data_IF_744207007776
#
_entry.id   IF_744207007776
#
_cell.length_a   1.000
_cell.length_b   1.000
_cell.length_c   1.000
_cell.angle_alpha   90.00
_cell.angle_beta   90.00
_cell.angle_gamma   90.00
#
_symmetry.space_group_name_H-M   'P 1'
#
loop_
_entity.id
_entity.type
_entity.pdbx_description
1 polymer ?
#
# COMPACT_ATOMS: atom_id res chain seq x y z
N UNK A 1 10.42 29.56 -19.33
CA UNK A 1 9.32 28.32 -18.88
C UNK A 1 9.98 27.51 -17.30
N UNK A 2 11.35 27.55 -17.16
CA UNK A 2 11.46 26.70 -15.97
C UNK A 2 11.20 27.61 -15.02
N UNK A 3 10.88 28.84 -14.61
CA UNK A 3 10.50 29.93 -13.36
C UNK A 3 9.33 29.40 -13.52
N UNK A 4 8.21 29.25 -14.19
CA UNK A 4 6.84 28.53 -14.19
C UNK A 4 6.62 27.31 -13.65
N UNK A 5 7.28 26.60 -13.99
CA UNK A 5 7.82 25.01 -13.44
C UNK A 5 7.86 24.93 -12.08
N UNK A 6 8.59 25.90 -11.89
CA UNK A 6 9.49 25.89 -10.67
C UNK A 6 8.07 26.30 -9.47
N UNK A 7 7.42 28.05 -9.68
CA UNK A 7 6.64 28.30 -9.21
C UNK A 7 5.34 27.17 -9.43
N UNK A 8 4.79 26.01 -9.92
CA UNK A 8 4.08 24.86 -10.31
C UNK A 8 4.90 24.11 -9.16
N UNK A 9 5.90 23.22 -9.17
CA UNK A 9 6.06 22.81 -8.19
C UNK A 9 5.61 23.01 -6.76
N UNK A 10 6.34 23.81 -6.51
CA UNK A 10 6.55 25.04 -5.36
C UNK A 10 5.35 24.99 -4.70
N UNK A 11 4.31 25.36 -5.18
CA UNK A 11 2.60 25.43 -5.18
C UNK A 11 2.11 23.78 -5.08
N UNK A 12 2.59 22.97 -5.73
CA UNK A 12 1.79 21.82 -5.43
C UNK A 12 2.26 20.73 -4.68
N UNK A 13 3.76 21.12 -3.96
CA UNK A 13 4.56 20.52 -2.69
C UNK A 13 4.08 21.28 -1.56
N UNK A 14 3.59 22.78 -1.58
CA UNK A 14 2.97 23.46 -0.62
C UNK A 14 1.32 23.00 -0.04
N UNK A 15 0.41 22.81 -1.07
CA UNK A 15 -0.67 22.02 -1.33
C UNK A 15 -0.84 20.26 -0.68
N UNK A 16 0.29 20.03 -1.50
CA UNK A 16 0.61 18.41 -0.93
C UNK A 16 0.91 18.12 0.60
N UNK A 17 1.79 19.28 0.83
CA UNK A 17 1.87 19.73 2.57
C UNK A 17 0.76 19.93 3.79
N UNK A 18 0.26 20.56 3.06
CA UNK A 18 -1.14 21.02 3.85
C UNK A 18 -2.17 20.36 3.88
N UNK A 19 -2.92 19.85 2.57
CA UNK A 19 -3.94 19.44 2.02
C UNK A 19 -3.83 18.34 1.59
N UNK A 20 -3.05 17.71 1.46
CA UNK A 20 -2.72 16.08 0.99
C UNK A 20 -3.69 14.95 1.86
N UNK A 21 -4.51 15.08 2.57
CA UNK A 21 -5.56 14.05 3.09
C UNK A 21 -6.60 14.48 2.24
N UNK A 22 -6.78 15.96 2.03
CA UNK A 22 -8.07 15.84 1.17
C UNK A 22 -7.75 15.78 -0.56
N UNK A 23 -6.88 16.07 -0.73
CA UNK A 23 -6.81 15.70 -2.21
C UNK A 23 -6.52 13.78 -2.60
N UNK A 24 -5.60 13.57 -1.47
CA UNK A 24 -6.11 11.70 -1.89
C UNK A 24 -7.87 11.24 -1.91
N UNK A 25 -8.46 11.82 -1.41
CA UNK A 25 -10.24 11.68 -1.36
C UNK A 25 -10.15 11.83 -2.82
N UNK A 26 -9.60 12.82 -3.29
CA UNK A 26 -10.21 13.57 -4.82
C UNK A 26 -9.48 12.80 -5.57
N UNK A 27 -8.17 12.45 -5.27
CA UNK A 27 -7.60 11.76 -6.55
C UNK A 27 -8.06 10.29 -6.62
N UNK A 28 -8.54 9.15 -5.32
CA UNK A 28 -9.17 7.85 -5.46
C UNK A 28 -10.43 8.29 -6.13
N UNK A 29 -11.99 9.14 -6.13
CA UNK A 29 -12.75 10.00 -6.35
C UNK A 29 -12.73 9.59 -8.05
N UNK A 30 -11.87 10.38 -8.67
CA UNK A 30 -11.24 10.52 -9.96
C UNK A 30 -10.62 9.15 -10.63
N UNK A 31 -9.40 8.48 -9.65
CA UNK A 31 -9.46 7.26 -10.36
C UNK A 31 -10.70 6.27 -10.22
N UNK A 32 -11.95 6.16 -9.58
CA UNK A 32 -12.68 5.57 -9.83
C UNK A 32 -13.44 6.28 -11.07
N UNK A 33 -13.65 7.22 -11.13
CA UNK A 33 -14.49 7.85 -12.26
C UNK A 33 -14.33 7.18 -13.21
N UNK A 34 -12.43 7.02 -13.76
CA UNK A 34 -12.12 6.81 -15.04
C UNK A 34 -12.25 5.50 -15.09
N UNK A 35 -12.44 4.52 -14.21
CA UNK A 35 -12.48 3.14 -14.05
C UNK A 35 -13.77 2.80 -14.52
N UNK A 36 -14.66 3.59 -13.55
CA UNK A 36 -16.31 3.29 -13.81
C UNK A 36 -16.45 3.70 -15.08
N UNK A 37 -16.09 4.66 -15.87
CA UNK A 37 -16.37 5.32 -17.62
C UNK A 37 -15.52 4.52 -17.98
N UNK A 38 -14.51 3.90 -18.06
CA UNK A 38 -14.10 2.97 -18.81
C UNK A 38 -15.28 1.15 -18.43
N UNK A 39 -15.54 1.29 -17.87
CA UNK A 39 -16.61 -0.01 -17.60
C UNK A 39 -17.84 0.48 -18.06
N UNK A 40 -18.37 1.49 -18.30
CA UNK A 40 -19.48 2.45 -18.71
C UNK A 40 -19.84 1.97 -20.25
N UNK A 41 -18.55 2.32 -20.99
CA UNK A 41 -18.02 2.02 -22.10
C UNK A 41 -17.98 0.47 -23.10
N UNK A 42 -17.64 -0.28 -22.06
CA UNK A 42 -18.06 -1.62 -22.17
C UNK A 42 -19.00 -2.23 -22.01
N UNK A 43 -20.15 -1.72 -21.22
CA UNK A 43 -21.20 -1.80 -20.81
C UNK A 43 -22.66 -1.37 -21.79
N UNK A 44 -22.02 -0.33 -23.09
CA UNK A 44 -22.50 0.43 -23.64
C UNK A 44 -23.07 -0.47 -24.52
N UNK A 45 -22.21 -1.30 -25.66
CA UNK A 45 -22.83 -2.05 -26.34
C UNK A 45 -23.79 -3.19 -26.33
N UNK A 46 -24.05 -3.61 -24.72
CA UNK A 46 -24.93 -4.28 -24.46
C UNK A 46 -26.33 -3.43 -24.25
N UNK A 47 -26.46 -2.06 -23.91
CA UNK A 47 -27.42 -1.21 -23.41
C UNK A 47 -28.11 -0.55 -25.26
N UNK A 48 -27.18 -0.33 -26.12
CA UNK A 48 -26.96 0.16 -27.30
C UNK A 48 -28.29 -0.05 -28.13
N UNK A 49 -29.02 -1.70 -28.07
CA UNK A 49 -29.55 -2.26 -28.99
C UNK A 49 -31.37 -1.82 -28.23
N UNK A 50 -31.00 -1.42 -27.54
CA UNK A 50 -32.35 -0.89 -26.29
C UNK A 50 -32.90 0.80 -26.39
N UNK A 51 -31.85 1.91 -27.38
CA UNK A 51 -31.77 2.62 -27.15
C UNK A 51 -31.87 3.36 -28.57
N UNK A 52 -32.42 4.50 -28.60
CA UNK A 52 -32.92 5.03 -30.15
C UNK A 52 -31.82 5.79 -30.80
N UNK A 53 -32.06 5.56 -32.39
CA UNK A 53 -30.39 5.63 -32.98
C UNK A 53 -29.65 7.04 -33.04
N UNK A 54 -31.00 7.51 -32.88
CA UNK A 54 -30.92 9.96 -32.79
C UNK A 54 -30.33 9.44 -31.70
N UNK A 55 -28.60 9.87 -31.64
CA UNK A 55 -27.89 10.57 -30.58
C UNK A 55 -27.12 9.47 -29.84
N UNK A 56 -26.55 8.75 -30.70
CA UNK A 56 -25.73 7.26 -29.99
C UNK A 56 -24.44 7.93 -29.20
N UNK A 57 -23.87 8.95 -29.76
CA UNK A 57 -22.47 9.93 -29.52
C UNK A 57 -23.04 10.38 -27.38
N UNK A 58 -24.18 10.73 -27.41
CA UNK A 58 -24.95 11.26 -26.18
C UNK A 58 -25.23 10.31 -25.08
N UNK A 59 -26.31 9.60 -25.71
CA UNK A 59 -25.63 8.03 -24.80
C UNK A 59 -24.98 7.75 -24.36
N UNK A 60 -23.61 7.57 -25.00
CA UNK A 60 -22.26 6.78 -24.33
C UNK A 60 -21.80 7.70 -23.55
N UNK A 61 -21.60 9.03 -23.62
CA UNK A 61 -21.46 10.33 -22.28
C UNK A 61 -21.63 9.56 -21.29
N UNK A 62 -23.56 9.60 -21.58
CA UNK A 62 -24.57 9.35 -20.42
C UNK A 62 -23.98 8.01 -19.47
N UNK A 63 -23.17 7.18 -20.40
CA UNK A 63 -23.49 5.46 -20.11
C UNK A 63 -22.07 5.70 -19.10
N UNK A 64 -21.05 6.47 -20.09
CA UNK A 64 -19.75 6.61 -19.28
C UNK A 64 -19.84 7.65 -18.12
N UNK A 65 -20.42 8.42 -17.88
CA UNK A 65 -20.43 9.83 -16.79
C UNK A 65 -21.36 8.84 -15.81
N UNK A 66 -22.58 8.41 -15.70
CA UNK A 66 -23.34 7.85 -14.97
C UNK A 66 -22.34 6.42 -13.97
N UNK A 67 -21.95 5.36 -15.03
CA UNK A 67 -21.10 4.43 -14.48
C UNK A 67 -19.76 5.04 -13.70
N UNK A 68 -19.12 6.13 -14.33
CA UNK A 68 -18.04 6.94 -13.75
C UNK A 68 -18.51 7.73 -12.38
N UNK A 69 -19.49 7.95 -12.18
CA UNK A 69 -19.69 8.65 -10.92
C UNK A 69 -20.23 7.28 -9.97
N UNK A 70 -20.99 6.19 -10.48
CA UNK A 70 -21.49 5.35 -9.41
C UNK A 70 -20.01 4.77 -8.78
N UNK A 71 -19.27 4.53 -9.68
CA UNK A 71 -18.03 3.45 -9.53
C UNK A 71 -16.92 4.73 -8.67
N UNK A 72 -16.97 5.85 -8.97
CA UNK A 72 -16.28 7.07 -7.70
C UNK A 72 -17.43 7.17 -6.27
N UNK A 73 -18.28 6.80 -6.46
CA UNK A 73 -18.86 6.65 -4.78
C UNK A 73 -18.61 5.75 -4.32
N UNK A 74 -18.40 4.49 -5.30
CA UNK A 74 -18.37 2.59 -4.80
C UNK A 74 -16.89 2.82 -3.77
N UNK A 75 -15.88 3.58 -4.27
CA UNK A 75 -14.16 3.47 -4.46
C UNK A 75 -13.99 3.84 -3.64
N UNK A 76 -14.69 5.14 -2.65
CA UNK A 76 -14.57 5.06 -1.21
C UNK A 76 -15.21 4.23 -0.13
N UNK A 77 -16.26 3.55 -0.67
CA UNK A 77 -16.72 2.25 0.02
C UNK A 77 -15.60 1.48 0.15
N UNK A 78 -15.44 0.78 -1.24
CA UNK A 78 -14.45 -0.08 -1.54
C UNK A 78 -13.12 0.12 -0.89
N UNK A 79 -12.65 0.88 -0.31
CA UNK A 79 -11.40 1.50 -0.11
C UNK A 79 -11.10 0.62 0.97
N UNK A 80 -11.51 1.40 2.38
CA UNK A 80 -11.99 1.31 3.59
C UNK A 80 -11.78 -0.63 3.38
N UNK A 81 -12.70 -1.37 2.80
CA UNK A 81 -12.65 -2.80 3.34
C UNK A 81 -11.76 -3.30 2.67
N UNK A 82 -11.22 -2.96 1.04
CA UNK A 82 -10.08 -3.49 0.99
C UNK A 82 -8.86 -3.46 1.13
N UNK A 83 -8.10 -1.90 2.52
CA UNK A 83 -7.33 -1.87 3.01
C UNK A 83 -7.16 -3.09 3.84
N UNK A 84 -8.56 -2.84 4.70
CA UNK A 84 -8.83 -4.53 5.76
C UNK A 84 -8.39 -5.81 5.32
N UNK A 85 -8.99 -6.21 3.98
CA UNK A 85 -8.87 -7.73 3.47
C UNK A 85 -6.99 -7.73 2.93
N UNK A 86 -6.37 -6.73 2.28
CA UNK A 86 -5.05 -7.01 1.88
C UNK A 86 -4.29 -7.19 3.06
N UNK A 87 -4.81 -6.42 4.04
CA UNK A 87 -3.52 -6.10 5.35
C UNK A 87 -4.00 -7.77 6.11
N UNK A 88 -4.92 -8.02 6.17
CA UNK A 88 -5.25 -9.20 7.35
C UNK A 88 -5.11 -10.46 6.59
N UNK A 89 -5.54 -10.30 5.41
CA UNK A 89 -5.28 -11.68 4.23
C UNK A 89 -3.59 -11.96 4.45
N UNK A 90 -3.09 -10.96 4.44
CA UNK A 90 -1.21 -10.67 3.91
C UNK A 90 -0.64 -11.03 5.19
N UNK A 91 -1.32 -10.80 6.68
CA UNK A 91 -0.68 -10.91 7.69
C UNK A 91 -1.17 -12.47 7.88
N UNK A 92 -2.44 -12.76 7.54
CA UNK A 92 -2.92 -14.26 7.92
C UNK A 92 -1.70 -15.37 6.51
N UNK A 93 -1.12 -14.79 5.33
CA UNK A 93 -0.38 -15.66 4.75
C UNK A 93 1.15 -15.81 5.14
N UNK A 94 1.58 -14.19 5.82
CA UNK A 94 2.41 -14.23 6.46
C UNK A 94 3.26 -15.17 7.58
N UNK A 95 2.15 -14.92 8.46
CA UNK A 95 2.04 -15.62 9.53
C UNK A 95 2.21 -17.42 9.22
N UNK A 96 1.09 -18.07 7.89
CA UNK A 96 1.43 -19.29 7.94
C UNK A 96 2.62 -19.54 6.79
N UNK A 97 3.09 -18.16 6.16
CA UNK A 97 3.97 -18.71 5.56
C UNK A 97 5.40 -18.99 6.68
N UNK A 98 5.55 -18.37 7.68
CA UNK A 98 6.40 -18.13 7.88
C UNK A 98 6.46 -19.30 8.91
N UNK A 99 4.99 -19.64 9.65
CA UNK A 99 5.14 -20.86 10.41
C UNK A 99 5.46 -22.53 9.39
N UNK A 100 5.07 -22.47 7.95
CA UNK A 100 5.24 -23.54 7.39
C UNK A 100 6.56 -23.51 7.07
N UNK A 101 7.47 -22.30 7.12
CA UNK A 101 8.99 -22.43 6.51
C UNK A 101 9.65 -22.68 8.27
N UNK A 102 9.18 -21.99 9.22
CA UNK A 102 10.02 -22.54 10.77
C UNK A 102 9.37 -24.21 10.58
N UNK A 103 8.66 -24.95 10.56
CA UNK A 103 8.30 -25.99 10.88
C UNK A 103 8.97 -26.83 9.43
N UNK A 104 9.22 -26.25 8.23
CA UNK A 104 9.89 -26.46 7.48
C UNK A 104 10.96 -26.14 6.99
N UNK A 105 12.06 -26.43 7.81
CA UNK A 105 13.00 -26.85 7.32
C UNK A 105 12.99 -28.48 7.33
N UNK A 106 12.80 -28.70 6.18
CA UNK A 106 12.76 -30.35 5.78
C UNK A 106 10.96 -31.00 5.32
N UNK A 107 10.01 -31.15 6.63
CA UNK A 107 9.52 -32.10 6.58
C UNK A 107 7.92 -31.54 6.73
N UNK A 108 7.79 -30.00 6.98
CA UNK A 108 6.52 -29.85 6.60
C UNK A 108 5.79 -29.75 5.45
N UNK A 109 6.64 -29.49 4.29
CA UNK A 109 6.26 -29.64 3.07
C UNK A 109 5.81 -31.11 2.44
N UNK A 110 6.96 -31.77 2.63
CA UNK A 110 5.98 -33.59 2.55
C UNK A 110 5.03 -33.55 3.08
N UNK A 111 4.72 -33.42 4.08
CA UNK A 111 3.69 -33.85 4.77
C UNK A 111 2.18 -32.99 4.50
N UNK A 112 2.61 -32.18 4.15
CA UNK A 112 1.42 -31.05 3.65
C UNK A 112 0.85 -31.47 2.31
N UNK A 113 2.28 -31.52 1.44
CA UNK A 113 1.78 -32.36 0.26
C UNK A 113 1.42 -33.38 -0.03
N UNK A 114 1.78 -34.97 0.99
CA UNK A 114 1.44 -35.96 1.34
C UNK A 114 0.13 -36.10 1.65
N UNK A 115 -0.65 -35.18 2.46
CA UNK A 115 -2.03 -35.14 3.25
C UNK A 115 -2.75 -34.21 2.15
N UNK A 116 -2.32 -33.44 0.75
CA UNK A 116 -2.91 -32.56 0.34
C UNK A 116 -3.64 -32.92 -1.22
N UNK A 117 -2.71 -33.95 -1.43
CA UNK A 117 -2.38 -34.03 -2.92
C UNK A 117 -2.80 -35.71 -3.17
N UNK A 118 -3.02 -36.49 -1.53
CA UNK A 118 -2.94 -37.51 -1.84
C UNK A 118 -1.94 -38.81 -2.17
N UNK A 119 -1.24 -39.36 -1.46
CA UNK A 119 -0.80 -40.50 -1.80
C UNK A 119 0.76 -40.41 -3.12
N UNK A 120 1.49 -39.81 -2.83
CA UNK A 120 2.36 -39.48 -3.53
C UNK A 120 4.11 -39.74 -2.76
N UNK A 121 4.97 -40.14 -2.55
CA UNK A 121 6.26 -40.66 -1.54
C UNK A 121 6.64 -39.76 -2.40
N UNK A 122 7.15 -38.55 -1.81
CA UNK A 122 8.54 -37.55 -1.98
C UNK A 122 9.60 -38.43 -1.39
N UNK A 123 10.10 -38.64 -2.39
CA UNK A 123 11.97 -39.43 -2.01
C UNK A 123 13.00 -38.40 -2.80
N UNK A 124 13.93 -38.21 -1.38
CA UNK A 124 14.79 -37.11 -2.03
C UNK A 124 14.51 -35.91 -0.58
N UNK A 125 16.19 -35.83 -0.09
CA UNK A 125 16.89 -34.50 0.53
C UNK A 125 15.64 -34.12 1.83
N UNK A 126 14.58 -34.42 1.99
CA UNK A 126 13.50 -34.10 3.04
C UNK A 126 13.68 -35.06 4.53
N UNK A 127 14.43 -36.44 4.12
CA UNK A 127 14.82 -36.90 5.32
C UNK A 127 16.00 -36.81 5.98
N UNK A 128 17.16 -35.74 4.96
CA UNK A 128 18.22 -35.36 5.76
C UNK A 128 18.41 -34.15 6.75
N UNK A 129 17.29 -33.32 6.36
CA UNK A 129 17.14 -32.28 7.14
C UNK A 129 16.44 -32.49 8.41
N UNK A 130 15.75 -33.70 9.00
CA UNK A 130 15.36 -34.25 10.43
C UNK A 130 16.18 -34.93 10.92
N UNK A 131 17.29 -35.20 10.83
CA UNK A 131 18.23 -35.59 11.39
C UNK A 131 19.50 -34.47 11.67
N UNK A 132 19.18 -33.17 11.62
CA UNK A 132 20.32 -32.33 11.99
C UNK A 132 19.61 -32.35 13.35
N UNK A 133 21.35 -32.09 13.53
CA UNK A 133 21.57 -31.75 15.33
C UNK A 133 21.06 -30.53 15.71
N UNK A 134 20.43 -29.75 16.26
CA UNK A 134 20.25 -28.28 16.62
C UNK A 134 20.63 -28.03 18.11
N UNK A 135 22.22 -28.21 17.93
CA UNK A 135 23.22 -28.30 19.48
C UNK A 135 22.28 -28.94 20.49
N UNK A 136 22.46 -28.74 21.94
CA UNK A 136 22.15 -29.36 23.01
C UNK A 136 20.41 -29.47 23.18
N UNK A 137 19.53 -29.20 22.10
CA UNK A 137 18.35 -29.32 22.28
C UNK A 137 17.24 -30.71 21.44
N UNK A 138 18.34 -31.21 21.16
CA UNK A 138 17.91 -32.74 20.10
C UNK A 138 18.23 -32.33 18.48
N UNK A 139 17.43 -33.27 17.81
CA UNK A 139 17.18 -33.42 16.53
C UNK A 139 16.06 -31.79 15.97
N UNK A 140 16.30 -31.17 14.97
CA UNK A 140 15.01 -30.59 14.11
C UNK A 140 13.73 -31.41 14.19
N UNK A 141 14.04 -32.51 13.88
CA UNK A 141 12.54 -33.40 14.01
C UNK A 141 12.04 -33.66 15.51
N UNK A 142 12.29 -33.89 16.62
CA UNK A 142 11.83 -33.67 17.97
C UNK A 142 11.91 -32.53 18.13
N UNK A 143 12.18 -31.17 18.20
CA UNK A 143 12.16 -30.13 18.12
C UNK A 143 10.17 -29.77 17.69
N UNK A 144 10.26 -30.33 16.33
CA UNK A 144 9.20 -30.01 16.06
C UNK A 144 8.47 -31.00 16.29
N UNK A 145 8.43 -32.12 16.76
CA UNK A 145 7.42 -33.02 17.71
C UNK A 145 6.66 -32.39 18.69
N UNK A 146 7.52 -32.04 19.77
CA UNK A 146 7.68 -31.33 20.55
C UNK A 146 6.57 -30.03 20.69
N UNK A 147 7.07 -29.64 19.24
CA UNK A 147 6.03 -28.05 19.16
C UNK A 147 5.11 -28.38 18.73
N UNK A 148 4.26 -29.41 17.76
CA UNK A 148 3.42 -29.94 17.39
C UNK A 148 2.91 -30.12 18.10
N UNK A 149 3.12 -31.13 19.82
CA UNK A 149 2.39 -31.95 20.67
C UNK A 149 1.71 -30.72 21.49
N UNK A 150 2.65 -29.54 21.56
CA UNK A 150 1.68 -28.43 22.39
C UNK A 150 0.99 -27.55 21.61
N UNK A 151 0.29 -27.74 20.51
CA UNK A 151 -0.91 -27.53 19.49
C UNK A 151 -1.64 -28.30 19.94
N UNK A 152 -3.06 -27.57 20.40
CA UNK A 152 -4.30 -28.50 20.49
C UNK A 152 -4.80 -29.18 19.53
N UNK A 153 -5.45 -30.22 19.64
CA UNK A 153 -6.00 -31.12 19.15
C UNK A 153 -5.37 -32.23 18.71
N UNK A 154 -6.50 -33.69 18.56
CA UNK A 154 -6.04 -35.09 18.51
C UNK A 154 -5.67 -35.39 16.96
N UNK A 155 -5.68 -34.63 16.10
CA UNK A 155 -5.56 -35.20 14.81
C UNK A 155 -4.79 -33.74 14.11
N UNK A 156 -3.94 -34.36 12.88
CA UNK A 156 -3.09 -33.42 12.27
C UNK A 156 -4.56 -32.20 11.50
N UNK A 157 -4.85 -32.62 11.06
CA UNK A 157 -6.16 -31.93 10.50
C UNK A 157 -6.99 -30.38 11.76
N UNK A 158 -7.06 -30.80 12.70
CA UNK A 158 -7.24 -30.01 13.77
C UNK A 158 -6.02 -29.23 13.90
N UNK A 159 -4.80 -29.42 14.33
CA UNK A 159 -3.62 -28.96 14.74
C UNK A 159 -3.71 -27.64 13.38
N UNK A 160 -3.54 -28.07 12.22
CA UNK A 160 -3.43 -27.24 11.33
C UNK A 160 -4.88 -26.15 11.19
N UNK A 161 -6.03 -26.84 11.51
CA UNK A 161 -7.05 -25.63 11.79
C UNK A 161 -6.90 -24.95 12.82
N UNK A 162 -6.42 -25.28 14.05
CA UNK A 162 -6.37 -24.33 14.69
C UNK A 162 -5.32 -22.90 14.57
N UNK A 163 -4.03 -23.84 13.83
CA UNK A 163 -2.76 -23.02 13.13
C UNK A 163 -3.69 -22.02 12.08
N UNK A 164 -4.57 -21.99 11.50
CA UNK A 164 -5.14 -21.14 10.25
C UNK A 164 -6.31 -20.33 11.26
N UNK A 165 -7.12 -20.74 11.81
CA UNK A 165 -7.94 -19.54 12.83
C UNK A 165 -7.35 -18.60 13.47
N UNK A 166 -5.87 -19.52 13.76
CA UNK A 166 -5.23 -18.11 14.92
C UNK A 166 -4.68 -17.34 13.90
N UNK A 167 -3.85 -18.00 12.80
CA UNK A 167 -3.26 -16.81 11.96
C UNK A 167 -4.66 -15.76 11.13
N UNK A 168 -5.61 -16.30 10.86
CA UNK A 168 -7.12 -15.09 10.80
C UNK A 168 -7.09 -14.16 11.60
N UNK A 169 -7.47 -14.62 13.30
CA UNK A 169 -7.87 -14.00 14.05
C UNK A 169 -6.59 -12.54 14.20
N UNK A 170 -5.22 -13.25 14.32
CA UNK A 170 -3.97 -12.40 14.22
C UNK A 170 -4.44 -11.17 13.04
N UNK A 171 -4.92 -12.09 12.07
CA UNK A 171 -4.45 -10.98 10.59
C UNK A 171 -5.40 -10.03 10.74
N UNK A 172 -6.66 -10.41 11.10
CA UNK A 172 -7.82 -9.74 11.55
C UNK A 172 -7.60 -8.53 12.18
N UNK A 173 -6.90 -8.74 13.72
CA UNK A 173 -6.59 -7.82 14.63
C UNK A 173 -5.78 -6.76 13.88
N UNK A 174 -4.75 -7.08 13.01
CA UNK A 174 -3.66 -6.25 12.28
C UNK A 174 -4.21 -5.69 11.60
N UNK A 175 -5.44 -5.85 10.71
CA UNK A 175 -6.81 -5.20 9.81
C UNK A 175 -6.86 -4.50 10.57
N UNK A 176 -7.71 -4.23 11.24
CA UNK A 176 -8.04 -3.65 12.40
C UNK A 176 -7.54 -2.17 12.46
N UNK A 177 -5.76 -2.52 13.02
CA UNK A 177 -4.71 -1.83 13.62
C UNK A 177 -4.18 -0.52 12.41
N UNK A 178 -3.95 -1.55 10.96
CA UNK A 178 -3.94 -0.63 9.77
C UNK A 178 -4.93 0.04 9.85
N UNK A 179 -6.26 -0.08 9.46
CA UNK A 179 -7.18 0.75 9.54
C UNK A 179 -7.56 1.81 10.52
N UNK A 180 -6.64 2.00 11.48
CA UNK A 180 -6.96 2.99 12.25
C UNK A 180 -5.38 4.02 11.95
N UNK A 181 -4.34 3.23 11.73
CA UNK A 181 -3.30 3.82 11.39
C UNK A 181 -3.11 4.21 10.28
N UNK A 182 -4.31 4.00 9.08
CA UNK A 182 -3.90 4.69 7.89
C UNK A 182 -4.16 5.94 7.62
N UNK A 183 -5.26 6.56 8.15
CA UNK A 183 -5.75 8.07 9.00
C UNK A 183 -4.07 8.85 8.55
N UNK A 184 -3.23 8.78 10.18
CA UNK A 184 -1.94 9.30 10.50
C UNK A 184 -0.81 9.05 9.08
N UNK A 185 -0.79 8.00 8.66
CA UNK A 185 -0.01 7.43 7.83
C UNK A 185 -0.08 8.25 6.46
N UNK A 186 -1.45 8.53 6.05
CA UNK A 186 -1.48 9.09 5.00
C UNK A 186 -1.04 10.76 5.10
N UNK A 187 -1.39 11.03 6.56
CA UNK A 187 -0.91 12.87 6.65
C UNK A 187 0.37 12.60 6.90
N UNK A 188 1.01 11.71 7.41
CA UNK A 188 2.55 11.71 7.47
C UNK A 188 3.01 11.61 6.00
N UNK A 189 3.07 11.29 5.67
CA UNK A 189 3.51 10.85 4.20
C UNK A 189 3.22 11.98 3.15
N UNK A 190 1.76 12.49 3.20
CA UNK A 190 1.96 13.18 2.19
C UNK A 190 2.51 14.75 2.34
N UNK A 191 2.34 14.90 4.11
CA UNK A 191 3.46 15.90 4.62
C UNK A 191 4.80 15.87 4.13
N UNK A 192 5.45 15.02 4.36
CA UNK A 192 6.83 14.31 4.14
C UNK A 192 7.36 14.61 2.63
N UNK A 193 6.63 13.99 1.50
CA UNK A 193 6.52 14.52 0.18
C UNK A 193 6.48 15.65 -0.14
N UNK A 194 5.38 16.51 0.53
CA UNK A 194 4.77 17.95 -0.31
C UNK A 194 6.10 18.81 0.42
N UNK A 195 6.53 18.40 1.79
CA UNK A 195 7.61 19.27 2.46
C UNK A 195 9.09 19.09 1.79
N UNK A 196 9.46 17.62 1.20
CA UNK A 196 10.46 17.57 0.06
C UNK A 196 9.95 18.64 -1.01
N UNK A 197 9.24 18.41 -1.68
CA UNK A 197 9.00 19.49 -2.87
C UNK A 197 8.87 20.42 -2.75
N UNK A 198 8.54 21.52 -1.48
CA UNK A 198 8.47 22.60 -1.31
C UNK A 198 9.90 22.70 -1.07
N UNK A 199 10.69 22.25 0.05
CA UNK A 199 11.98 22.90 0.48
C UNK A 199 12.67 22.83 -1.15
N UNK A 200 12.98 21.37 -1.99
CA UNK A 200 13.73 21.82 -3.07
C UNK A 200 13.23 23.05 -3.81
N UNK A 201 11.57 23.10 -3.95
CA UNK A 201 11.25 24.60 -4.72
C UNK A 201 11.81 25.97 -3.90
N UNK A 202 12.02 25.94 -2.44
CA UNK A 202 12.37 27.17 -2.04
C UNK A 202 14.20 26.47 -2.05
N UNK A 203 14.50 25.86 -1.89
CA UNK A 203 16.36 26.12 -2.10
C UNK A 203 16.61 26.76 -3.61
N UNK A 204 15.99 25.90 -4.73
CA UNK A 204 16.11 26.05 -6.00
C UNK A 204 16.07 27.95 -5.84
N UNK A 205 15.09 28.60 -5.66
CA UNK A 205 14.71 29.78 -5.97
C UNK A 205 15.69 30.59 -5.01
N UNK A 206 16.08 30.82 -3.97
CA UNK A 206 16.71 30.89 -3.59
C UNK A 206 18.06 31.29 -4.20
N UNK A 207 18.93 29.92 -4.62
CA UNK A 207 20.06 30.02 -5.23
C UNK A 207 19.65 30.72 -6.55
N UNK A 208 18.55 31.07 -7.32
CA UNK A 208 18.44 31.84 -8.80
C UNK A 208 18.70 33.11 -8.27
N UNK A 209 18.17 33.09 -6.54
CA UNK A 209 18.68 35.16 -6.36
C UNK A 209 20.02 35.49 -5.83
N UNK A 210 20.44 34.36 -5.49
CA UNK A 210 21.83 35.02 -5.59
C UNK A 210 23.18 34.60 -6.30
N UNK A 211 22.90 33.79 -6.96
CA UNK A 211 23.38 33.67 -8.79
C UNK A 211 22.26 34.68 -9.85
N UNK A 212 22.98 35.79 -9.93
CA UNK A 212 21.88 37.08 -11.28
C UNK A 212 22.23 36.01 -12.35
N UNK A 213 22.22 34.66 -12.57
CA UNK A 213 22.44 33.96 -14.40
C UNK A 213 20.85 32.99 -14.70
N UNK A 214 20.14 33.75 -14.68
CA UNK A 214 18.78 32.83 -15.24
C UNK A 214 18.97 31.81 -16.57
N UNK A 215 20.09 31.19 -16.52
CA UNK A 215 20.60 30.52 -17.80
C UNK A 215 20.41 28.95 -17.08
N UNK A 216 19.40 28.52 -18.31
CA UNK A 216 18.81 26.98 -18.13
C UNK A 216 19.00 25.96 -17.42
N UNK A 217 20.12 25.92 -17.86
CA UNK A 217 21.25 24.69 -16.88
C UNK A 217 22.20 24.76 -15.96
N UNK A 218 21.93 26.02 -14.93
CA UNK A 218 22.31 26.20 -13.42
C UNK A 218 21.11 25.39 -13.36
N UNK A 219 19.91 25.83 -13.52
CA UNK A 219 18.61 25.11 -12.83
C UNK A 219 18.52 23.77 -12.98
N UNK A 220 18.83 23.09 -14.01
CA UNK A 220 18.59 21.77 -13.97
C UNK A 220 20.04 20.77 -13.59
N UNK A 221 20.63 21.44 -13.39
CA UNK A 221 21.89 21.38 -12.56
C UNK A 221 21.25 21.38 -10.62
N UNK A 222 20.85 22.30 -10.46
CA UNK A 222 20.53 22.15 -8.90
C UNK A 222 19.40 21.53 -8.47
N UNK A 223 18.27 21.06 -9.57
CA UNK A 223 17.61 19.42 -9.13
C UNK A 223 18.83 18.27 -9.20
N UNK A 224 19.71 18.59 -8.93
CA UNK A 224 20.74 17.45 -8.63
C UNK A 224 20.97 17.71 -7.28
N UNK A 225 20.62 17.44 -5.96
CA UNK A 225 20.86 17.93 -4.99
C UNK A 225 22.34 18.10 -4.32
N UNK A 226 22.57 19.82 -4.98
CA UNK A 226 23.57 20.61 -4.57
C UNK A 226 24.22 20.27 -2.87
N UNK A 227 25.25 19.79 -2.86
CA UNK A 227 26.11 19.47 -1.69
C UNK A 227 26.09 20.79 -0.66
N UNK A 228 26.02 21.64 -1.06
CA UNK A 228 26.76 22.96 -0.29
C UNK A 228 25.35 23.37 0.91
N UNK A 229 24.21 23.59 0.56
CA UNK A 229 23.32 23.84 1.14
C UNK A 229 22.63 22.65 2.29
N UNK A 230 22.84 21.59 2.40
CA UNK A 230 21.80 20.25 3.25
C UNK A 230 21.48 20.75 4.50
N UNK A 231 22.28 21.24 5.20
CA UNK A 231 21.53 21.59 6.49
C UNK A 231 20.70 22.27 6.64
N UNK A 232 20.69 23.13 5.15
CA UNK A 232 19.45 24.57 5.25
C UNK A 232 18.18 23.83 4.42
N UNK A 233 18.61 23.14 3.39
CA UNK A 233 17.59 21.97 2.75
C UNK A 233 16.47 21.10 4.11
N UNK A 234 17.33 20.33 4.82
CA UNK A 234 17.34 19.67 5.84
C UNK A 234 15.65 20.45 6.90
N UNK A 235 16.87 21.48 7.28
CA UNK A 235 15.95 22.12 7.98
C UNK A 235 14.70 22.68 8.01
N UNK A 236 14.40 22.95 6.74
CA UNK A 236 13.17 23.57 6.07
C UNK A 236 11.96 22.48 6.06
N UNK A 237 12.72 21.67 5.64
CA UNK A 237 12.24 20.20 5.12
C UNK A 237 11.42 19.99 6.91
N UNK A 238 11.96 19.56 7.81
CA UNK A 238 11.64 19.27 8.89
C UNK A 238 10.53 20.75 9.87
N UNK A 239 10.89 21.45 9.19
CA UNK A 239 10.21 22.71 9.87
C UNK A 239 8.89 22.35 8.79
N UNK A 240 8.40 22.66 7.88
CA UNK A 240 7.42 22.36 6.70
C UNK A 240 6.32 20.63 7.24
N UNK A 241 7.50 19.81 7.40
CA UNK A 241 6.78 18.74 7.67
C UNK A 241 6.49 18.53 9.07
N UNK A 242 6.37 19.60 10.23
CA UNK A 242 5.99 19.37 10.84
C UNK A 242 4.96 20.09 11.35
N UNK A 243 4.86 21.12 10.35
CA UNK A 243 3.68 21.85 10.59
C UNK A 243 2.90 21.90 9.51
N UNK A 244 2.96 21.28 8.55
CA UNK A 244 2.29 20.30 7.96
C UNK A 244 1.29 19.10 8.58
N UNK A 245 2.39 18.60 9.32
CA UNK A 245 1.37 17.30 10.01
C UNK A 245 0.16 18.04 11.25
N UNK A 246 0.56 18.89 11.76
CA UNK A 246 -0.45 19.79 13.11
C UNK A 246 -1.14 20.64 12.30
N UNK A 247 -1.22 21.05 11.08
CA UNK A 247 -2.19 21.56 10.19
C UNK A 247 -3.71 20.83 9.71
N UNK A 248 -2.63 19.52 9.00
CA UNK A 248 -3.36 18.56 8.53
C UNK A 248 -3.96 17.97 9.74
N UNK A 249 -3.56 17.19 10.97
CA UNK A 249 -4.19 16.39 11.97
C UNK A 249 -5.41 17.59 12.25
N UNK A 250 -5.28 18.99 12.50
CA UNK A 250 -6.53 19.61 13.42
C UNK A 250 -7.20 19.81 12.30
N UNK A 251 -7.27 20.21 10.74
CA UNK A 251 -8.06 19.93 9.78
C UNK A 251 -8.78 18.62 9.54
N UNK A 252 -7.97 17.26 10.05
CA UNK A 252 -8.57 16.10 9.82
C UNK A 252 -9.97 15.82 10.64
N UNK A 253 -9.32 16.25 12.05
CA UNK A 253 -10.48 16.22 13.42
C UNK A 253 -11.52 16.97 13.15
N UNK A 254 -11.97 18.05 12.46
CA UNK A 254 -13.10 18.49 11.92
C UNK A 254 -13.82 17.57 10.68
N UNK A 255 -13.44 17.07 10.26
CA UNK A 255 -13.83 16.34 9.09
C UNK A 255 -14.33 14.41 9.51
N UNK A 256 -14.02 14.04 10.99
CA UNK A 256 -14.35 12.88 11.37
C UNK A 256 -15.92 13.12 12.25
#
# INVERSE_FOLDING_TARGET
MLTFTLIISLSIGIVLCFMGYRFFRVAMALGGFAIGAAIGYFLYPFAAEYLPDAGHGIWLLAFMGIAGILVAFLSFAVYKAALFYISALFTAFLIVKTFLMSFAGGVGVAAFIKTAIGKTAIMGSANAITDYEVADRGTVGELIQKGLEMLPGDTPLAKTGTVLLAAVIVGAIVGIIVCVLQKPAIIVMTSVIGAMLASEGICSLLDSLENIDMTAESVIANFSVGGENLVLSMLVTILLVVAGMVVQFKTTKNMS
#
